data_IF_960326984266
#
_entry.id   IF_960326984266
#
_cell.length_a   1.000
_cell.length_b   1.000
_cell.length_c   1.000
_cell.angle_alpha   90.00
_cell.angle_beta   90.00
_cell.angle_gamma   90.00
#
_symmetry.space_group_name_H-M   'P 1'
#
loop_
_entity.id
_entity.type
_entity.pdbx_description
1 polymer ?
#
# COMPACT_ATOMS: atom_id res chain seq x y z
N UNK A 1 8.90 -4.43 -9.27
CA UNK A 1 10.10 -4.04 -9.19
C UNK A 1 11.59 -5.07 -8.32
N UNK A 2 12.28 -5.54 -8.76
CA UNK A 2 12.57 -6.61 -8.27
C UNK A 2 13.24 -6.70 -8.14
N UNK A 3 14.04 -5.78 -7.50
CA UNK A 3 15.58 -4.85 -7.01
C UNK A 3 15.52 -4.31 -6.30
N UNK A 4 16.25 -3.45 -5.30
CA UNK A 4 16.45 -2.70 -4.54
C UNK A 4 17.36 -1.38 -5.35
N UNK A 5 17.80 -0.97 -6.15
CA UNK A 5 18.59 -0.34 -6.71
C UNK A 5 17.88 0.91 -7.01
N UNK A 6 18.48 2.37 -6.92
CA UNK A 6 17.89 3.74 -7.39
C UNK A 6 17.22 3.63 -8.32
N UNK A 7 17.75 2.97 -9.46
CA UNK A 7 16.65 2.58 -10.38
C UNK A 7 15.31 1.77 -10.37
N UNK A 8 15.31 0.92 -10.20
CA UNK A 8 14.29 0.18 -9.09
C UNK A 8 13.42 0.93 -8.13
N UNK A 9 13.90 1.79 -7.35
CA UNK A 9 13.07 2.69 -6.74
C UNK A 9 12.45 3.79 -7.47
N UNK A 10 13.21 4.82 -8.03
CA UNK A 10 12.67 5.71 -9.12
C UNK A 10 11.74 5.13 -9.97
N UNK A 11 11.94 3.96 -10.58
CA UNK A 11 10.74 3.18 -11.42
C UNK A 11 9.74 2.57 -10.68
N UNK A 12 9.40 1.89 -9.18
CA UNK A 12 8.83 2.20 -8.44
C UNK A 12 7.59 2.98 -7.83
N UNK A 13 8.48 4.58 -7.88
CA UNK A 13 8.00 6.23 -7.79
C UNK A 13 7.24 6.36 -8.51
N UNK A 14 7.51 6.30 -9.91
CA UNK A 14 7.04 7.02 -11.10
C UNK A 14 6.11 5.85 -11.32
N UNK A 15 5.49 5.19 -11.45
CA UNK A 15 4.47 4.11 -11.70
C UNK A 15 3.49 3.89 -10.25
N UNK A 16 3.90 4.82 -9.42
CA UNK A 16 2.97 5.06 -8.46
C UNK A 16 2.54 4.11 -7.23
N UNK A 17 3.86 3.05 -7.10
CA UNK A 17 3.51 2.34 -6.14
C UNK A 17 4.40 2.76 -5.07
N UNK A 18 3.54 3.76 -4.66
CA UNK A 18 4.22 4.84 -2.93
C UNK A 18 3.10 4.75 -2.20
N UNK A 19 3.23 4.53 -0.95
CA UNK A 19 2.48 5.27 0.17
C UNK A 19 3.77 5.68 1.22
N UNK A 20 2.14 6.76 1.90
CA UNK A 20 3.33 7.83 2.98
C UNK A 20 2.87 7.74 4.11
N UNK A 21 3.22 6.89 5.53
CA UNK A 21 2.99 7.46 6.97
C UNK A 21 3.14 8.85 7.62
N UNK A 22 2.85 9.32 8.47
CA UNK A 22 3.19 10.16 8.89
C UNK A 22 3.36 9.87 10.72
N UNK A 23 5.01 9.99 11.09
CA UNK A 23 4.67 9.41 12.33
C UNK A 23 4.97 8.10 12.44
N UNK A 24 5.36 7.08 11.17
CA UNK A 24 5.80 5.68 11.64
C UNK A 24 4.36 4.44 12.33
N UNK A 25 3.46 4.95 12.01
CA UNK A 25 1.63 4.22 12.70
C UNK A 25 2.05 2.92 12.47
N UNK A 26 2.50 2.81 11.33
CA UNK A 26 2.61 1.47 10.22
C UNK A 26 3.67 1.45 10.32
N UNK A 27 3.75 -0.53 9.64
CA UNK A 27 5.45 -0.27 9.02
C UNK A 27 5.40 -0.46 7.43
N UNK A 28 3.96 -1.25 6.73
CA UNK A 28 3.96 -1.82 5.55
C UNK A 28 2.35 -1.31 5.40
N UNK A 29 2.01 -1.22 3.88
CA UNK A 29 0.91 -1.16 3.35
C UNK A 29 0.56 -2.24 1.94
N UNK A 30 -0.06 -2.71 1.76
CA UNK A 30 0.25 -3.09 0.52
C UNK A 30 -2.00 -3.25 0.38
N UNK A 31 -2.00 -3.11 -0.42
CA UNK A 31 -3.39 -2.41 -1.07
C UNK A 31 -3.71 -2.78 -2.79
N UNK A 32 -4.82 -4.20 -2.80
CA UNK A 32 -5.04 -4.56 -4.33
C UNK A 32 -6.91 -4.47 -4.08
N UNK A 33 -6.84 -4.12 -5.51
CA UNK A 33 -8.55 -3.76 -5.93
C UNK A 33 -8.44 -4.85 -6.79
N UNK A 34 -9.43 -5.83 -6.54
CA UNK A 34 -10.13 -7.20 -7.46
C UNK A 34 -11.41 -6.87 -7.89
N UNK A 35 -11.48 -7.86 -9.50
CA UNK A 35 -12.85 -7.42 -9.98
C UNK A 35 -13.06 -8.83 -11.11
N UNK A 36 -13.73 -9.71 -10.17
CA UNK A 36 -13.84 -10.82 -12.02
C UNK A 36 -12.61 -11.60 -11.75
N UNK A 37 -12.10 -12.02 -12.74
CA UNK A 37 -10.39 -12.53 -12.60
C UNK A 37 -8.93 -11.42 -12.60
N UNK A 38 -9.63 -10.17 -12.43
CA UNK A 38 -8.83 -9.70 -12.78
C UNK A 38 -8.26 -8.32 -11.65
N UNK A 39 -7.35 -8.00 -11.20
CA UNK A 39 -6.67 -7.31 -10.15
C UNK A 39 -5.77 -6.20 -10.40
N UNK A 40 -5.01 -4.91 -9.78
CA UNK A 40 -4.08 -4.13 -9.77
C UNK A 40 -4.12 -3.67 -8.29
N UNK A 41 -2.75 -3.65 -8.34
CA UNK A 41 -1.80 -3.46 -6.94
C UNK A 41 -1.97 -1.22 -6.97
N UNK A 42 -1.46 -0.94 -5.98
CA UNK A 42 -0.85 1.26 -5.80
C UNK A 42 -0.23 0.81 -7.09
N UNK A 43 -0.32 2.33 -7.69
CA UNK A 43 -0.16 2.60 -9.32
C UNK A 43 -1.12 2.07 -10.48
N UNK A 44 -1.31 1.04 -10.18
CA UNK A 44 -2.13 0.54 -11.06
C UNK A 44 -3.82 0.90 -11.77
N UNK A 45 -4.33 0.66 -12.82
CA UNK A 45 -5.93 0.80 -12.66
C UNK A 45 -6.77 -0.27 -13.06
N UNK A 46 -7.61 -0.59 -12.49
CA UNK A 46 -8.75 -1.98 -12.53
C UNK A 46 -10.09 -1.56 -13.71
N UNK A 47 -9.53 -1.96 -14.84
CA UNK A 47 -11.09 -1.80 -15.41
C UNK A 47 -11.56 -2.94 -15.76
N UNK A 48 -13.24 -2.57 -14.62
CA UNK A 48 -14.71 -3.61 -14.39
C UNK A 48 -15.58 -2.84 -15.51
N UNK A 49 -16.63 -4.16 -15.40
CA UNK A 49 -17.76 -3.93 -16.36
C UNK A 49 -18.67 -2.59 -15.41
N UNK A 50 -19.87 -2.44 -15.87
CA UNK A 50 -20.62 -1.75 -14.90
C UNK A 50 -21.79 -2.95 -14.61
N UNK A 51 -21.75 -2.45 -12.89
CA UNK A 51 -22.92 -3.09 -12.28
C UNK A 51 -21.61 -4.66 -11.41
N UNK A 52 -20.40 -4.64 -12.10
CA UNK A 52 -19.64 -5.50 -11.36
C UNK A 52 -18.89 -5.19 -10.01
N UNK A 53 -19.35 -6.42 -9.17
CA UNK A 53 -18.78 -6.30 -7.63
C UNK A 53 -16.73 -5.70 -7.91
N UNK A 54 -16.35 -5.36 -6.89
CA UNK A 54 -15.02 -4.94 -6.71
C UNK A 54 -14.75 -4.73 -4.99
N UNK A 55 -13.58 -5.47 -4.80
CA UNK A 55 -13.43 -6.01 -3.43
C UNK A 55 -11.57 -5.15 -3.29
N UNK A 56 -11.52 -4.20 -2.30
CA UNK A 56 -10.54 -3.34 -2.29
C UNK A 56 -10.01 -4.36 -0.67
N UNK A 57 -8.89 -4.96 -0.93
CA UNK A 57 -7.81 -5.80 0.00
C UNK A 57 -6.96 -5.40 0.24
N UNK A 58 -6.97 -4.77 1.89
CA UNK A 58 -5.74 -4.02 2.47
C UNK A 58 -4.80 -4.77 3.54
N UNK A 59 -3.60 -5.05 3.81
CA UNK A 59 -3.33 -5.65 4.04
C UNK A 59 -1.76 -4.31 4.74
N UNK A 60 -2.14 -4.82 5.89
CA UNK A 60 -1.48 -3.27 7.24
C UNK A 60 -0.44 -3.93 8.00
N UNK A 61 0.47 -4.05 7.98
CA UNK A 61 1.61 -4.01 8.73
C UNK A 61 1.97 -2.77 10.01
N UNK A 62 1.66 -3.42 11.48
CA UNK A 62 1.64 -2.74 12.51
C UNK A 62 3.42 -2.33 12.22
N UNK A 63 3.27 -0.98 12.93
CA UNK A 63 4.76 -0.55 13.76
C UNK A 63 4.98 -1.61 14.10
N UNK A 64 6.53 -1.31 14.10
CA UNK A 64 7.44 -2.71 14.47
C UNK A 64 8.94 -1.88 15.38
N UNK A 65 8.50 -0.80 15.73
CA UNK A 65 9.56 -0.26 16.06
C UNK A 65 8.99 1.31 16.53
N UNK A 66 9.89 2.24 17.23
CA UNK A 66 9.84 3.69 17.84
C UNK A 66 9.85 4.19 16.94
N UNK A 67 8.77 5.10 16.48
CA UNK A 67 9.24 6.59 15.79
C UNK A 67 9.80 7.52 16.34
N UNK A 68 9.95 8.69 15.78
CA UNK A 68 11.07 9.76 15.99
C UNK A 68 10.89 10.74 17.43
N UNK A 69 9.76 10.56 18.06
CA UNK A 69 9.50 10.76 19.61
C UNK A 69 9.19 9.75 20.45
N UNK A 70 10.26 8.50 20.44
CA UNK A 70 10.25 7.23 20.89
C UNK A 70 9.17 6.80 20.91
N UNK A 71 7.89 6.71 20.63
CA UNK A 71 6.57 5.85 20.77
C UNK A 71 7.10 4.96 19.95
N UNK A 72 6.20 3.69 20.44
CA UNK A 72 5.94 2.37 19.22
C UNK A 72 4.30 2.17 18.96
N UNK A 73 4.10 3.34 17.77
CA UNK A 73 2.48 3.36 17.96
C UNK A 73 1.56 1.94 17.82
N UNK A 74 0.72 1.98 17.93
CA UNK A 74 -0.56 1.64 18.57
C UNK A 74 -1.94 1.78 17.28
N UNK A 75 -2.05 1.11 16.47
CA UNK A 75 -3.04 1.30 15.57
C UNK A 75 -4.65 1.49 16.25
N UNK A 76 -5.32 2.28 16.19
CA UNK A 76 -6.32 2.39 17.49
C UNK A 76 -7.45 2.18 15.87
N UNK A 77 -7.53 2.41 15.01
CA UNK A 77 -8.61 2.83 13.77
C UNK A 77 -8.16 2.84 12.42
N UNK A 78 -8.58 2.53 11.76
CA UNK A 78 -8.29 2.38 10.14
C UNK A 78 -9.93 2.92 9.45
N UNK A 79 -9.68 4.27 8.62
CA UNK A 79 -10.73 4.51 8.11
C UNK A 79 -11.28 5.06 6.57
#
# INVERSE_FOLDING_TARGET
>A
ADGFSYAAVMDGIRAGRVWVDHGQLISGLDARVAGGSRWATLGGALHVRKGQNVTLTVDIALADGPNWAGFVPKLARVD
#
